data_IF_276020755961
#
_entry.id   IF_276020755961
#
_cell.length_a   1.000
_cell.length_b   1.000
_cell.length_c   1.000
_cell.angle_alpha   90.00
_cell.angle_beta   90.00
_cell.angle_gamma   90.00
#
_symmetry.space_group_name_H-M   'P 1'
#
loop_
_entity.id
_entity.type
_entity.pdbx_description
1 polymer ?
#
# COMPACT_ATOMS: atom_id res chain seq x y z
N UNK A 1 -46.92 35.86 -64.51
CA UNK A 1 -46.17 34.87 -64.53
C UNK A 1 -44.97 35.00 -64.06
N UNK A 2 -44.66 34.62 -63.11
CA UNK A 2 -44.02 33.10 -63.18
C UNK A 2 -42.25 33.19 -63.10
N UNK A 3 -41.24 33.50 -62.06
CA UNK A 3 -40.86 33.02 -61.07
C UNK A 3 -39.59 31.70 -61.08
N UNK A 4 -38.99 32.44 -60.68
CA UNK A 4 -37.48 31.49 -60.06
C UNK A 4 -36.84 32.19 -59.05
N UNK A 5 -37.61 32.63 -57.98
CA UNK A 5 -36.47 32.39 -56.99
C UNK A 5 -35.89 31.20 -56.28
N UNK A 6 -34.93 30.55 -55.93
CA UNK A 6 -34.70 29.64 -55.15
C UNK A 6 -33.41 29.12 -55.56
N UNK A 7 -32.39 28.20 -54.38
CA UNK A 7 -31.46 27.37 -54.57
C UNK A 7 -30.10 27.68 -54.84
N UNK A 8 -29.41 28.72 -54.18
CA UNK A 8 -27.85 28.56 -53.98
C UNK A 8 -27.72 28.50 -52.09
N UNK A 9 -28.59 29.09 -51.16
CA UNK A 9 -28.36 28.65 -49.93
C UNK A 9 -28.48 27.57 -49.16
N UNK A 10 -29.38 26.24 -49.87
CA UNK A 10 -29.66 25.26 -49.10
C UNK A 10 -28.41 24.16 -48.93
N UNK A 11 -27.75 24.42 -49.86
CA UNK A 11 -26.68 23.28 -50.14
C UNK A 11 -25.04 23.78 -48.73
N UNK A 12 -24.95 24.83 -48.66
CA UNK A 12 -23.84 24.90 -47.47
C UNK A 12 -24.49 25.13 -46.09
N UNK A 13 -25.76 25.41 -45.39
CA UNK A 13 -26.53 24.83 -44.34
C UNK A 13 -26.66 23.45 -44.59
N UNK A 14 -26.77 22.57 -45.06
CA UNK A 14 -26.62 21.34 -45.22
C UNK A 14 -25.67 20.36 -44.72
N UNK A 15 -24.15 21.03 -45.34
CA UNK A 15 -23.02 20.20 -44.77
C UNK A 15 -22.48 20.75 -43.77
N UNK A 16 -23.06 21.84 -42.87
CA UNK A 16 -22.80 22.45 -41.91
C UNK A 16 -23.40 21.56 -40.70
N UNK A 17 -24.80 20.93 -41.02
CA UNK A 17 -25.77 20.09 -40.32
C UNK A 17 -25.16 18.91 -40.19
N UNK A 18 -24.20 18.27 -41.32
CA UNK A 18 -23.94 17.08 -41.46
C UNK A 18 -22.70 17.33 -40.30
N UNK A 19 -21.88 18.09 -40.52
CA UNK A 19 -20.28 18.50 -39.60
C UNK A 19 -21.21 18.44 -38.13
N UNK A 20 -21.96 18.77 -37.85
CA UNK A 20 -22.64 19.03 -36.23
C UNK A 20 -22.83 17.45 -36.38
N UNK A 21 -23.83 17.31 -36.75
CA UNK A 21 -24.78 15.44 -36.79
C UNK A 21 -23.30 14.72 -36.71
N UNK A 22 -21.97 14.52 -37.35
CA UNK A 22 -21.38 13.96 -37.26
C UNK A 22 -20.38 13.70 -36.39
N UNK A 23 -20.05 14.98 -35.49
CA UNK A 23 -19.47 15.43 -34.35
C UNK A 23 -20.71 15.00 -32.99
N UNK A 24 -21.62 15.54 -33.52
CA UNK A 24 -22.67 14.96 -32.06
C UNK A 24 -22.82 13.05 -32.18
N UNK A 25 -22.34 12.97 -33.13
CA UNK A 25 -21.88 11.18 -33.14
C UNK A 25 -21.05 10.76 -32.46
N UNK A 26 -19.78 11.65 -32.40
CA UNK A 26 -18.47 11.28 -31.76
C UNK A 26 -18.92 11.00 -29.76
N UNK A 27 -19.43 9.83 -29.62
CA UNK A 27 -19.52 9.60 -28.43
C UNK A 27 -17.89 9.44 -27.41
N UNK A 28 -17.82 10.26 -26.64
CA UNK A 28 -16.78 9.70 -26.08
C UNK A 28 -16.64 8.75 -25.27
N UNK A 29 -15.81 7.58 -26.08
CA UNK A 29 -15.73 6.09 -25.46
C UNK A 29 -15.14 6.61 -23.77
N UNK A 30 -15.40 6.23 -22.81
CA UNK A 30 -14.96 6.06 -21.50
C UNK A 30 -13.59 5.47 -21.73
N UNK A 31 -12.38 5.79 -21.61
CA UNK A 31 -11.83 4.75 -21.36
C UNK A 31 -11.91 3.90 -20.30
N UNK A 32 -11.51 2.72 -20.31
CA UNK A 32 -12.18 1.77 -18.87
C UNK A 32 -10.33 2.03 -18.61
N UNK A 33 -10.40 2.97 -17.38
CA UNK A 33 -9.39 2.98 -16.47
C UNK A 33 -9.18 1.61 -16.32
N UNK A 34 -8.08 0.53 -16.05
CA UNK A 34 -7.88 -0.20 -15.62
C UNK A 34 -7.36 0.58 -14.17
N UNK A 35 -7.91 0.20 -13.51
CA UNK A 35 -6.69 0.37 -11.94
C UNK A 35 -5.51 0.34 -11.71
N UNK A 36 -4.67 0.61 -12.31
CA UNK A 36 -3.40 0.43 -12.13
C UNK A 36 -3.23 0.12 -10.63
N UNK A 37 -3.66 -0.25 -9.60
CA UNK A 37 -3.34 -0.72 -8.42
C UNK A 37 -1.72 -1.61 -8.33
N UNK A 38 -1.03 -0.41 -7.56
CA UNK A 38 0.18 -0.90 -7.21
C UNK A 38 -0.13 -1.64 -6.08
N UNK A 39 0.43 -2.78 -6.26
CA UNK A 39 0.23 -4.00 -4.86
C UNK A 39 1.80 -3.31 -4.19
N UNK A 40 1.73 -3.67 -2.73
CA UNK A 40 2.98 -3.41 -1.60
C UNK A 40 3.07 -4.34 -1.15
N UNK A 41 4.27 -4.46 -1.32
CA UNK A 41 4.93 -5.91 -0.71
C UNK A 41 6.01 -5.85 0.55
N UNK A 42 5.95 -5.54 1.89
CA UNK A 42 6.22 -5.63 3.12
C UNK A 42 7.30 -6.77 3.25
N UNK A 43 8.93 -6.62 3.24
CA UNK A 43 9.51 -8.00 3.25
C UNK A 43 10.26 -7.31 4.60
N UNK A 44 10.14 -8.07 6.17
CA UNK A 44 11.73 -7.26 6.87
C UNK A 44 12.54 -8.40 6.88
N UNK A 45 13.67 -8.69 6.81
CA UNK A 45 14.71 -9.24 7.73
C UNK A 45 14.71 -8.72 8.90
N UNK A 46 14.61 -9.52 10.26
CA UNK A 46 15.44 -9.07 11.49
C UNK A 46 16.53 -9.39 11.46
N UNK A 47 17.43 -8.42 12.41
CA UNK A 47 18.58 -7.99 12.10
C UNK A 47 19.85 -7.82 11.11
N UNK A 48 18.68 -7.14 9.74
CA UNK A 48 19.59 -7.06 8.69
C UNK A 48 20.41 -5.87 9.07
N UNK A 49 21.77 -6.16 9.58
CA UNK A 49 22.83 -4.46 9.62
C UNK A 49 22.48 -3.85 8.08
N UNK A 50 22.66 -2.81 8.04
CA UNK A 50 22.54 -1.67 6.86
C UNK A 50 23.92 -2.35 5.82
N UNK A 51 25.01 -3.14 6.10
CA UNK A 51 26.40 -2.88 5.75
C UNK A 51 26.03 -4.84 5.07
N UNK A 52 25.49 -5.20 5.48
CA UNK A 52 25.56 -6.78 5.52
C UNK A 52 25.76 -7.09 3.97
N UNK A 53 24.84 -6.61 3.14
CA UNK A 53 25.18 -6.66 1.65
C UNK A 53 26.24 -6.15 1.25
N UNK A 54 27.31 -5.94 1.93
CA UNK A 54 28.47 -5.73 1.23
C UNK A 54 29.52 -6.65 1.37
N UNK A 55 29.31 -7.74 2.43
CA UNK A 55 29.90 -8.73 3.03
C UNK A 55 29.85 -9.87 2.11
N UNK A 56 28.79 -10.01 1.97
CA UNK A 56 28.31 -11.34 1.15
C UNK A 56 27.84 -11.20 -0.23
N UNK A 57 27.97 -12.18 -1.07
CA UNK A 57 27.07 -11.96 -2.02
C UNK A 57 25.56 -12.13 -2.27
N UNK A 58 25.10 -11.65 -2.82
CA UNK A 58 23.57 -11.22 -2.08
C UNK A 58 22.59 -10.86 -3.98
N UNK A 59 22.63 -11.28 -5.10
CA UNK A 59 22.48 -11.21 -6.36
C UNK A 59 20.65 -10.60 -6.31
N UNK A 60 20.56 -11.15 -5.73
CA UNK A 60 18.70 -10.86 -5.41
C UNK A 60 18.40 -9.29 -5.36
N UNK A 61 19.23 -8.95 -3.94
CA UNK A 61 19.14 -7.59 -3.49
C UNK A 61 19.87 -6.82 -4.32
N UNK A 62 21.04 -6.96 -4.33
CA UNK A 62 21.77 -6.39 -5.83
C UNK A 62 20.85 -5.87 -6.64
N UNK A 63 20.42 -6.95 -7.48
CA UNK A 63 19.20 -6.85 -8.73
C UNK A 63 18.08 -5.74 -8.33
N UNK A 64 17.70 -5.45 -6.91
CA UNK A 64 16.39 -5.04 -6.50
C UNK A 64 17.21 -3.78 -6.13
N UNK A 65 18.12 -3.51 -5.82
CA UNK A 65 18.86 -2.36 -5.55
C UNK A 65 19.21 -1.52 -6.91
N UNK A 66 19.34 -1.84 -8.18
CA UNK A 66 19.99 -1.64 -9.56
C UNK A 66 18.95 -0.66 -10.19
N UNK A 67 17.35 -1.82 -9.90
CA UNK A 67 16.10 -1.65 -11.06
C UNK A 67 15.65 -0.52 -9.56
N UNK A 68 15.51 -0.22 -8.18
CA UNK A 68 14.95 0.28 -7.07
C UNK A 68 15.24 1.33 -6.96
N UNK A 69 15.39 1.56 -5.66
CA UNK A 69 15.70 2.63 -4.54
C UNK A 69 16.06 1.84 -3.68
N UNK A 70 17.96 2.17 -2.78
CA UNK A 70 18.23 1.38 -1.82
C UNK A 70 18.51 3.04 -1.22
N UNK A 71 18.12 3.01 0.25
CA UNK A 71 18.66 3.85 1.41
C UNK A 71 19.80 3.63 1.67
N UNK A 72 21.24 4.48 2.31
CA UNK A 72 21.97 4.16 2.76
C UNK A 72 22.41 3.38 3.98
N UNK A 73 21.27 3.78 5.00
CA UNK A 73 21.12 2.84 6.18
C UNK A 73 19.23 3.80 6.87
N UNK A 74 19.12 2.61 7.70
CA UNK A 74 17.55 3.09 8.22
C UNK A 74 17.79 3.39 9.73
N UNK A 75 17.42 4.85 10.18
CA UNK A 75 17.75 4.61 11.84
C UNK A 75 16.69 3.86 12.93
N UNK A 76 16.86 3.11 13.53
CA UNK A 76 16.02 2.07 13.89
C UNK A 76 15.36 3.12 15.10
N UNK A 77 13.95 2.56 15.40
CA UNK A 77 13.70 3.22 16.86
C UNK A 77 14.64 3.06 18.16
N UNK A 78 14.19 3.72 19.27
CA UNK A 78 15.53 3.88 20.27
C UNK A 78 15.65 2.38 20.91
N UNK A 79 14.80 1.60 21.22
CA UNK A 79 14.65 0.65 21.69
C UNK A 79 15.11 -0.39 20.54
N UNK A 80 16.49 -0.94 19.94
CA UNK A 80 16.61 -1.63 18.52
C UNK A 80 16.70 -2.99 19.33
N UNK A 81 15.13 -3.18 19.53
CA UNK A 81 14.77 -4.69 19.52
C UNK A 81 13.13 -5.24 18.77
N UNK A 82 13.48 -6.46 18.12
CA UNK A 82 12.67 -7.10 17.15
C UNK A 82 11.54 -6.48 17.26
N UNK A 83 10.46 -6.81 18.54
CA UNK A 83 8.91 -6.42 18.54
C UNK A 83 9.05 -4.87 18.57
N UNK A 84 9.41 -4.07 19.03
CA UNK A 84 9.48 -2.51 19.15
C UNK A 84 9.64 -2.08 17.56
N UNK A 85 10.94 -2.55 17.58
CA UNK A 85 10.91 -1.89 15.94
C UNK A 85 10.22 -2.19 14.96
N UNK A 86 9.85 -3.36 14.75
CA UNK A 86 8.49 -3.75 13.70
C UNK A 86 7.61 -2.72 14.04
N UNK A 87 7.02 -2.84 15.36
CA UNK A 87 5.66 -1.83 15.59
C UNK A 87 5.69 -0.33 15.41
N UNK A 88 7.23 0.28 15.58
CA UNK A 88 7.48 1.51 15.38
C UNK A 88 7.31 1.92 13.50
N UNK A 89 7.71 0.69 12.71
CA UNK A 89 7.53 0.80 11.16
C UNK A 89 6.49 0.13 10.55
N UNK A 90 5.86 -0.38 11.43
CA UNK A 90 4.61 -1.04 10.62
C UNK A 90 3.32 0.29 11.14
N UNK A 91 3.32 0.78 11.97
CA UNK A 91 2.27 1.59 12.83
C UNK A 91 2.70 3.03 12.65
N UNK A 92 3.85 3.25 12.21
CA UNK A 92 4.66 4.39 12.09
C UNK A 92 4.86 5.59 13.46
N UNK A 93 4.35 4.97 14.24
CA UNK A 93 4.32 5.66 15.65
C UNK A 93 5.45 5.31 16.44
N UNK A 94 6.03 6.67 17.75
CA UNK A 94 7.05 6.08 18.73
C UNK A 94 7.00 5.17 19.84
N UNK A 95 7.55 4.47 20.32
CA UNK A 95 7.50 3.42 21.03
C UNK A 95 6.13 3.50 22.14
N UNK A 96 7.07 5.18 22.61
CA UNK A 96 5.63 5.94 23.91
C UNK A 96 4.28 5.39 23.48
N UNK A 97 3.79 5.97 22.05
CA UNK A 97 2.45 6.25 21.41
C UNK A 97 1.75 4.51 20.83
N UNK A 98 2.73 3.85 20.63
CA UNK A 98 2.55 2.57 20.10
C UNK A 98 2.67 1.30 21.28
N UNK A 99 3.09 1.74 22.59
CA UNK A 99 3.23 1.08 23.55
C UNK A 99 3.70 -0.42 23.61
N UNK A 100 4.22 -1.10 22.27
CA UNK A 100 5.30 -2.02 22.63
C UNK A 100 6.83 -1.57 22.47
N UNK A 101 7.12 -1.68 24.16
CA UNK A 101 8.64 -1.58 24.56
C UNK A 101 9.38 -3.03 24.60
N UNK A 102 8.88 -4.09 24.34
CA UNK A 102 9.87 -5.08 24.51
C UNK A 102 9.78 -6.45 23.81
N UNK A 103 10.14 -6.95 23.61
CA UNK A 103 9.71 -8.49 22.71
C UNK A 103 8.89 -9.90 24.20
N UNK A 104 9.35 -9.19 25.41
CA UNK A 104 8.28 -9.89 26.38
C UNK A 104 7.23 -9.27 26.72
N UNK A 105 6.19 -9.83 26.99
CA UNK A 105 5.15 -9.22 27.60
C UNK A 105 4.95 -9.11 29.02
N UNK A 106 4.48 -7.60 29.64
CA UNK A 106 4.68 -7.32 31.03
C UNK A 106 3.58 -6.71 31.37
N UNK A 107 3.14 -7.11 32.17
CA UNK A 107 2.23 -6.36 33.29
C UNK A 107 2.63 -5.51 34.21
N UNK A 108 2.39 -4.11 34.34
CA UNK A 108 2.97 -3.13 35.18
C UNK A 108 1.60 -3.40 36.24
N UNK A 109 0.56 -3.80 36.03
CA UNK A 109 0.10 -3.46 37.64
C UNK A 109 0.30 -5.09 38.49
N UNK A 110 0.93 -6.41 37.90
CA UNK A 110 0.76 -7.48 38.26
C UNK A 110 1.87 -7.82 38.27
N UNK A 111 3.29 -7.42 37.87
CA UNK A 111 4.48 -7.50 37.36
C UNK A 111 4.98 -8.97 36.77
N UNK A 112 3.57 -9.99 36.13
CA UNK A 112 3.48 -10.62 35.26
C UNK A 112 4.62 -10.72 33.80
N UNK A 113 5.43 -11.54 33.99
CA UNK A 113 6.15 -11.22 32.70
C UNK A 113 5.89 -12.86 32.00
N UNK A 114 5.71 -12.38 30.20
CA UNK A 114 5.80 -13.86 29.77
C UNK A 114 6.23 -13.65 28.45
N UNK A 115 6.93 -14.62 28.01
CA UNK A 115 7.73 -14.79 27.00
C UNK A 115 7.32 -14.44 25.60
N UNK A 116 8.00 -14.05 24.71
CA UNK A 116 7.62 -14.17 23.09
C UNK A 116 6.90 -15.20 22.83
N UNK A 117 7.59 -16.72 22.81
CA UNK A 117 6.32 -17.51 22.68
C UNK A 117 5.20 -17.84 23.38
N UNK A 118 5.57 -17.51 24.24
CA UNK A 118 3.60 -17.53 25.13
C UNK A 118 2.62 -16.31 24.53
N UNK A 119 2.95 -15.48 23.93
CA UNK A 119 2.07 -14.66 23.54
C UNK A 119 2.23 -14.32 22.15
N UNK A 120 2.87 -14.97 21.34
CA UNK A 120 1.84 -15.78 19.99
C UNK A 120 0.77 -15.80 20.03
N UNK A 121 -0.06 -14.96 19.11
CA UNK A 121 -1.18 -15.43 19.05
C UNK A 121 -2.39 -14.57 20.15
N UNK A 122 -1.66 -14.10 20.96
CA UNK A 122 -2.19 -12.84 21.90
C UNK A 122 -2.22 -11.45 21.93
N UNK A 123 -3.65 -11.39 21.00
CA UNK A 123 -3.71 -10.06 20.56
C UNK A 123 -4.55 -9.09 22.01
N UNK A 124 -4.73 -9.09 22.61
CA UNK A 124 -4.42 -8.41 24.08
C UNK A 124 -3.18 -7.47 24.34
N UNK A 125 -1.98 -7.85 23.91
CA UNK A 125 -0.83 -7.27 24.10
C UNK A 125 -0.38 -6.11 22.79
N UNK A 126 -0.65 -6.39 22.42
CA UNK A 126 -0.16 -5.52 20.33
C UNK A 126 -1.82 -4.49 20.13
N UNK A 127 -2.93 -5.05 20.81
CA UNK A 127 -3.68 -4.09 20.35
C UNK A 127 -4.30 -3.26 21.51
N UNK A 128 -2.98 -2.03 21.32
CA UNK A 128 -3.18 -0.88 21.94
C UNK A 128 -3.86 0.27 21.51
N UNK A 129 -4.62 -0.01 20.40
CA UNK A 129 -5.51 0.85 19.70
C UNK A 129 -4.45 1.84 18.63
N UNK A 130 -2.98 1.29 18.39
CA UNK A 130 -2.08 1.69 17.27
C UNK A 130 -2.64 0.78 16.04
N UNK A 131 -2.88 1.33 14.80
CA UNK A 131 -3.55 0.42 13.86
C UNK A 131 -2.09 0.36 12.96
N UNK A 132 -1.42 -0.63 12.33
CA UNK A 132 -0.97 -1.39 12.15
C UNK A 132 -0.90 -1.02 10.20
N UNK A 133 -0.15 -0.88 9.40
CA UNK A 133 -0.95 -0.80 7.83
C UNK A 133 -1.60 -1.67 7.22
N UNK A 134 -1.20 -3.00 7.67
CA UNK A 134 -2.43 -3.65 7.22
C UNK A 134 -4.07 -3.31 7.61
N UNK A 135 -3.89 -3.02 8.77
CA UNK A 135 -5.25 -2.90 9.25
C UNK A 135 -5.90 -1.57 8.78
N UNK A 136 -5.22 -0.76 8.98
CA UNK A 136 -5.42 0.65 8.06
C UNK A 136 -5.72 0.12 6.45
N UNK A 137 -4.81 -0.27 6.09
CA UNK A 137 -5.62 -0.71 4.51
C UNK A 137 -6.73 -1.82 4.09
N UNK A 138 -7.23 -2.21 5.10
CA UNK A 138 -7.95 -3.14 5.36
C UNK A 138 -9.29 -2.36 5.26
N UNK A 139 -9.33 -1.62 6.56
CA UNK A 139 -10.47 -0.55 6.87
C UNK A 139 -10.38 0.33 5.70
N UNK A 140 -9.58 0.96 5.08
CA UNK A 140 -9.88 1.95 3.59
C UNK A 140 -10.28 0.94 2.30
N UNK A 141 -9.89 -0.37 2.49
CA UNK A 141 -10.61 -1.81 1.61
C UNK A 141 -12.40 -1.68 1.86
N UNK A 142 -12.48 -1.92 2.74
CA UNK A 142 -13.53 -2.21 3.57
C UNK A 142 -14.38 -1.15 3.69
N UNK A 143 -14.04 0.06 3.25
CA UNK A 143 -14.94 1.60 3.03
C UNK A 143 -14.92 2.00 1.85
N UNK A 144 -13.98 1.56 1.02
CA UNK A 144 -14.08 1.20 -0.35
C UNK A 144 -14.48 -0.08 -1.00
N UNK A 145 -14.97 -1.00 -0.32
CA UNK A 145 -15.28 -2.25 -0.85
C UNK A 145 -17.34 -1.83 -0.41
N UNK A 146 -18.05 -1.28 0.07
CA UNK A 146 -19.17 -0.62 0.05
C UNK A 146 -19.05 0.44 -1.44
N UNK A 147 -18.11 0.13 -2.17
CA UNK A 147 -17.94 0.37 -3.37
C UNK A 147 -16.85 -0.20 -4.55
N UNK A 148 -17.20 -1.48 -4.02
CA UNK A 148 -15.59 -2.44 -4.75
C UNK A 148 -14.08 -2.76 -4.27
N UNK A 149 -14.11 -3.66 -3.28
CA UNK A 149 -12.92 -4.36 -3.06
C UNK A 149 -12.61 -5.65 -2.56
N UNK A 150 -12.20 -6.54 -2.92
CA UNK A 150 -11.74 -8.13 -1.83
C UNK A 150 -10.94 -7.78 -0.92
N UNK A 151 -10.41 -8.48 0.03
CA UNK A 151 -10.45 -8.69 1.96
C UNK A 151 -8.67 -8.84 1.56
N UNK A 152 -8.17 -7.93 2.12
CA UNK A 152 -6.53 -8.79 2.48
C UNK A 152 -6.43 -9.50 3.50
N UNK A 153 -5.62 -10.60 3.27
CA UNK A 153 -5.48 -11.93 4.24
C UNK A 153 -4.42 -11.82 4.98
N UNK A 154 -4.79 -11.81 6.06
CA UNK A 154 -3.78 -11.49 7.54
C UNK A 154 -3.36 -12.82 8.43
N UNK A 155 -1.81 -13.42 8.44
CA UNK A 155 -0.97 -13.92 9.64
C UNK A 155 -1.31 -13.10 11.18
N UNK A 156 -2.38 -13.52 11.55
CA UNK A 156 -2.02 -12.73 13.39
C UNK A 156 -0.78 -13.05 13.92
N UNK A 157 0.28 -14.14 13.49
CA UNK A 157 1.45 -13.91 14.34
C UNK A 157 2.20 -13.07 13.60
N UNK A 158 3.70 -12.10 14.62
CA UNK A 158 4.43 -11.45 14.23
C UNK A 158 5.42 -11.96 12.71
N UNK A 159 4.81 -12.95 11.78
CA UNK A 159 5.38 -13.73 10.66
C UNK A 159 5.22 -13.11 9.79
N UNK A 160 6.95 -12.71 9.01
CA UNK A 160 7.06 -11.76 7.57
C UNK A 160 6.05 -12.25 6.52
N UNK A 161 5.00 -11.42 6.17
CA UNK A 161 4.42 -11.57 5.18
C UNK A 161 3.72 -10.39 5.10
N UNK A 162 3.48 -9.10 5.24
CA UNK A 162 2.30 -8.71 4.78
C UNK A 162 1.91 -7.84 3.38
N UNK A 163 1.03 -8.49 3.02
CA UNK A 163 0.54 -8.33 1.23
C UNK A 163 -0.75 -7.45 1.06
N UNK A 164 -0.31 -6.23 0.75
CA UNK A 164 -1.23 -5.17 0.15
C UNK A 164 -1.40 -5.16 -0.74
N UNK A 165 -3.00 -5.26 -1.68
CA UNK A 165 -3.17 -5.96 -3.25
C UNK A 165 -3.04 -4.50 -4.21
N UNK A 166 -2.88 -4.75 -5.07
CA UNK A 166 -2.38 -4.07 -6.65
C UNK A 166 -1.01 -5.21 -7.31
N UNK A 167 -0.30 -3.77 -8.32
CA UNK A 167 1.21 -4.89 -9.40
C UNK A 167 2.32 -4.01 -8.62
N UNK A 168 3.13 -5.53 -7.83
CA UNK A 168 3.73 -5.31 -6.82
C UNK A 168 4.86 -4.44 -7.29
N UNK A 169 5.16 -3.61 -6.20
CA UNK A 169 6.00 -2.66 -5.53
C UNK A 169 6.75 -3.10 -4.48
N UNK A 170 8.13 -3.46 -4.56
CA UNK A 170 8.61 -4.22 -3.39
C UNK A 170 9.28 -3.09 -2.43
N UNK A 171 8.78 -3.54 -1.40
CA UNK A 171 9.42 -2.17 0.11
C UNK A 171 10.09 -3.41 0.98
N UNK A 172 11.68 -3.75 0.88
CA UNK A 172 12.28 -4.03 1.63
C UNK A 172 12.78 -3.31 2.91
N UNK A 173 11.91 -3.62 4.12
CA UNK A 173 12.26 -2.64 5.43
C UNK A 173 13.81 -3.94 6.44
N UNK A 174 14.53 -3.29 6.58
CA UNK A 174 15.83 -3.98 7.30
C UNK A 174 15.62 -3.41 8.80
N UNK A 175 15.59 -3.86 9.77
CA UNK A 175 15.67 -3.77 11.38
C UNK A 175 17.00 -4.10 12.09
#
# INVERSE_FOLDING_TARGET
>A
MSGLLQFKGMKMFASLGFIFAALSLARCIPVKQVPSRSKVLLVSFDGFRWNYDQDVDTPNLDAMAAEGVKARYMTPAFITITSPCHFTLLTGRYLENHGVIHNMWFNTSTGQKLSYHSTQGVDSWWDNGSLPIWITAQRQASAAASSHADPAQTDPACNHVVKATGKPRSLVAMS
#
